data_IF_486760661160
#
_entry.id   IF_486760661160
#
_cell.length_a   1.000
_cell.length_b   1.000
_cell.length_c   1.000
_cell.angle_alpha   90.00
_cell.angle_beta   90.00
_cell.angle_gamma   90.00
#
_symmetry.space_group_name_H-M   'P 1'
#
loop_
_entity.id
_entity.type
_entity.pdbx_description
1 polymer ?
#
# COMPACT_ATOMS: atom_id res chain seq x y z
N UNK A 1 -65.04 -38.65 -2.30
CA UNK A 1 -65.68 -37.16 -2.72
C UNK A 1 -65.68 -35.79 -1.92
N UNK A 2 -65.15 -36.33 -0.27
CA UNK A 2 -64.45 -35.06 0.16
C UNK A 2 -63.10 -34.55 -0.21
N UNK A 3 -62.01 -35.59 -0.18
CA UNK A 3 -60.56 -35.35 -0.85
C UNK A 3 -60.23 -34.76 -1.96
N UNK A 4 -61.46 -35.05 -3.58
CA UNK A 4 -61.71 -34.62 -4.53
C UNK A 4 -61.73 -33.10 -4.34
N UNK A 5 -63.16 -32.61 -3.88
CA UNK A 5 -63.15 -31.29 -3.48
C UNK A 5 -61.69 -30.61 -2.50
N UNK A 6 -61.51 -30.97 -2.15
CA UNK A 6 -60.02 -30.35 -1.11
C UNK A 6 -58.96 -30.28 -2.42
N UNK A 7 -58.84 -31.26 -2.91
CA UNK A 7 -57.34 -31.02 -4.14
C UNK A 7 -57.81 -30.03 -5.14
N UNK A 8 -58.85 -30.07 -5.80
CA UNK A 8 -59.77 -29.10 -6.46
C UNK A 8 -59.08 -27.36 -5.85
N UNK A 9 -59.78 -27.34 -4.63
CA UNK A 9 -59.54 -25.91 -3.90
C UNK A 9 -57.83 -25.69 -3.46
N UNK A 10 -56.79 -26.38 -3.56
CA UNK A 10 -55.45 -26.96 -3.20
C UNK A 10 -54.94 -25.86 -4.94
N UNK A 11 -55.47 -26.91 -5.44
CA UNK A 11 -54.93 -26.32 -6.77
C UNK A 11 -55.47 -24.81 -7.49
N UNK A 12 -56.55 -24.48 -6.87
CA UNK A 12 -57.37 -22.74 -6.97
C UNK A 12 -56.57 -22.34 -6.22
N UNK A 13 -55.80 -22.81 -5.32
CA UNK A 13 -55.17 -21.57 -4.38
C UNK A 13 -54.21 -21.56 -4.65
N UNK A 14 -53.08 -22.54 -5.24
CA UNK A 14 -52.08 -22.38 -5.88
C UNK A 14 -51.30 -21.44 -7.25
N UNK A 15 -52.39 -21.56 -7.80
CA UNK A 15 -52.93 -20.96 -8.92
C UNK A 15 -52.97 -19.32 -9.08
N UNK A 16 -53.57 -19.10 -7.61
CA UNK A 16 -53.44 -17.41 -7.40
C UNK A 16 -52.48 -17.05 -6.81
N UNK A 17 -51.83 -18.15 -6.38
CA UNK A 17 -50.42 -17.80 -5.50
C UNK A 17 -49.42 -17.38 -6.56
N UNK A 18 -49.13 -16.42 -6.72
CA UNK A 18 -47.58 -15.71 -7.28
C UNK A 18 -46.40 -17.15 -6.34
N UNK A 19 -45.17 -16.89 -7.22
CA UNK A 19 -43.90 -16.66 -6.68
C UNK A 19 -43.29 -15.63 -6.01
N UNK A 20 -43.17 -16.62 -4.61
CA UNK A 20 -42.46 -15.66 -4.05
C UNK A 20 -41.60 -14.81 -4.49
N UNK A 21 -41.63 -13.41 -3.93
CA UNK A 21 -40.22 -12.59 -4.45
C UNK A 21 -38.82 -13.25 -4.08
N UNK A 22 -37.86 -13.14 -4.97
CA UNK A 22 -36.63 -13.49 -4.83
C UNK A 22 -36.53 -14.85 -5.37
N UNK A 23 -37.88 -16.05 -5.73
CA UNK A 23 -37.89 -17.17 -6.18
C UNK A 23 -36.86 -17.36 -7.16
N UNK A 24 -36.31 -16.28 -8.16
CA UNK A 24 -35.23 -16.31 -9.07
C UNK A 24 -33.64 -16.25 -8.97
N UNK A 25 -33.94 -14.96 -7.74
CA UNK A 25 -32.49 -14.93 -7.17
C UNK A 25 -32.10 -15.50 -6.15
N UNK A 26 -32.80 -16.65 -5.15
CA UNK A 26 -32.37 -17.78 -4.81
C UNK A 26 -32.37 -19.07 -5.12
N UNK A 27 -31.19 -18.59 -6.04
CA UNK A 27 -30.15 -19.64 -6.29
C UNK A 27 -30.02 -20.35 -5.08
N UNK A 28 -30.32 -21.68 -4.98
CA UNK A 28 -30.01 -22.07 -3.39
C UNK A 28 -28.88 -21.64 -2.60
N UNK A 29 -29.02 -20.91 -2.17
CA UNK A 29 -27.84 -20.97 -0.99
C UNK A 29 -28.06 -22.04 -0.17
N UNK A 30 -27.42 -22.75 -0.59
CA UNK A 30 -27.22 -23.81 0.45
C UNK A 30 -25.80 -23.64 1.40
N UNK A 31 -26.78 -23.34 2.47
CA UNK A 31 -25.88 -23.13 3.83
C UNK A 31 -24.70 -23.75 3.92
N UNK A 32 -24.01 -23.79 3.16
CA UNK A 32 -22.39 -24.67 3.26
C UNK A 32 -21.48 -24.17 4.06
N UNK A 33 -22.21 -24.06 5.35
CA UNK A 33 -20.98 -24.57 6.07
C UNK A 33 -19.48 -25.03 5.97
N UNK A 34 -18.34 -24.47 5.85
CA UNK A 34 -17.35 -24.73 5.85
C UNK A 34 -16.94 -26.00 5.64
N UNK A 35 -17.15 -26.74 4.30
CA UNK A 35 -16.72 -27.72 4.05
C UNK A 35 -15.24 -27.43 2.91
N UNK A 36 -14.53 -27.23 3.71
CA UNK A 36 -12.41 -26.93 2.85
C UNK A 36 -12.22 -28.50 2.71
N UNK A 37 -12.72 -28.57 0.70
CA UNK A 37 -12.62 -29.98 -0.23
C UNK A 37 -11.79 -29.08 -1.19
N UNK A 38 -10.52 -29.04 -1.80
CA UNK A 38 -10.62 -28.43 -2.62
C UNK A 38 -10.97 -29.04 -4.45
N UNK A 39 -11.88 -28.29 -4.48
CA UNK A 39 -12.59 -27.88 -5.93
C UNK A 39 -11.27 -27.58 -6.83
N UNK A 40 -11.31 -27.95 -8.41
CA UNK A 40 -10.44 -27.47 -8.87
C UNK A 40 -11.33 -25.67 -9.61
N UNK A 41 -10.08 -24.49 -8.89
CA UNK A 41 -10.81 -23.45 -9.13
C UNK A 41 -10.38 -23.25 -10.39
N UNK A 42 -11.61 -22.59 -11.01
CA UNK A 42 -11.85 -21.83 -12.49
C UNK A 42 -10.61 -21.19 -12.81
N UNK A 43 -9.54 -21.19 -13.77
CA UNK A 43 -8.91 -20.29 -14.27
C UNK A 43 -9.24 -19.01 -14.60
N UNK A 44 -10.67 -18.73 -14.60
CA UNK A 44 -10.93 -17.59 -15.69
C UNK A 44 -11.28 -16.24 -14.23
N UNK A 45 -11.56 -17.49 -12.98
CA UNK A 45 -11.44 -16.68 -11.64
C UNK A 45 -9.83 -16.35 -10.79
N UNK A 46 -9.81 -15.48 -10.92
CA UNK A 46 -8.50 -15.11 -10.57
C UNK A 46 -7.95 -15.50 -8.82
N UNK A 47 -7.38 -15.21 -8.16
CA UNK A 47 -7.61 -15.82 -6.82
C UNK A 47 -7.85 -14.27 -6.07
N UNK A 48 -8.55 -14.75 -5.19
CA UNK A 48 -9.95 -13.88 -3.97
C UNK A 48 -8.90 -13.93 -2.97
N UNK A 49 -7.65 -14.89 -2.55
CA UNK A 49 -7.23 -15.31 -1.27
C UNK A 49 -6.69 -13.97 -0.23
N UNK A 50 -7.02 -13.03 0.26
CA UNK A 50 -7.09 -12.09 1.18
C UNK A 50 -5.55 -12.69 1.46
N UNK A 51 -4.35 -11.10 1.28
CA UNK A 51 -2.82 -11.46 1.27
C UNK A 51 -3.14 -10.64 2.79
N UNK A 52 -2.24 -11.28 4.00
CA UNK A 52 -2.25 -10.06 5.43
C UNK A 52 -1.26 -9.65 5.56
N UNK A 53 -1.26 -7.52 5.97
CA UNK A 53 -0.53 -7.27 5.68
C UNK A 53 0.94 -7.11 6.61
N UNK A 54 0.59 -8.00 7.96
CA UNK A 54 1.63 -7.94 8.94
C UNK A 54 1.73 -9.35 8.62
N UNK A 55 3.63 -10.29 8.69
CA UNK A 55 3.38 -11.11 8.66
C UNK A 55 3.80 -11.73 10.21
N UNK A 56 3.05 -12.37 10.72
CA UNK A 56 3.04 -12.53 12.09
C UNK A 56 3.66 -14.00 11.58
N UNK A 57 4.97 -14.55 11.37
CA UNK A 57 6.29 -15.12 11.38
C UNK A 57 5.93 -16.17 12.89
N UNK A 58 4.80 -16.87 11.93
CA UNK A 58 4.63 -18.50 13.17
C UNK A 58 6.07 -19.32 12.95
N UNK A 59 6.67 -18.85 13.54
CA UNK A 59 8.42 -19.60 13.42
C UNK A 59 8.12 -21.36 14.04
N UNK A 60 8.06 -22.31 12.90
CA UNK A 60 8.16 -23.89 13.22
C UNK A 60 9.65 -23.74 13.60
N UNK A 61 10.29 -24.12 14.70
CA UNK A 61 11.66 -24.40 15.39
C UNK A 61 12.30 -25.24 14.56
N UNK A 62 13.72 -24.26 13.74
CA UNK A 62 14.98 -25.33 13.45
C UNK A 62 16.05 -24.05 12.84
N UNK A 63 16.82 -24.31 14.09
CA UNK A 63 17.85 -23.64 14.50
C UNK A 63 18.51 -22.16 14.82
N UNK A 64 19.31 -22.08 15.93
CA UNK A 64 19.60 -20.82 15.73
C UNK A 64 20.98 -20.18 15.49
N UNK A 65 20.40 -19.98 13.86
CA UNK A 65 21.59 -18.83 13.29
C UNK A 65 21.92 -17.65 13.83
N UNK A 66 23.01 -16.99 14.05
CA UNK A 66 22.91 -15.59 14.63
C UNK A 66 22.08 -14.76 13.76
N UNK A 67 20.98 -14.44 13.90
CA UNK A 67 20.54 -12.91 13.33
C UNK A 67 21.21 -12.04 14.11
N UNK A 68 21.84 -10.99 13.25
CA UNK A 68 21.79 -9.98 13.32
C UNK A 68 20.64 -8.90 13.98
N UNK A 69 20.89 -8.29 15.39
CA UNK A 69 20.35 -7.91 15.94
C UNK A 69 19.62 -6.69 15.60
N UNK A 70 18.04 -6.78 15.99
CA UNK A 70 17.13 -5.31 15.64
C UNK A 70 18.04 -4.33 15.53
N UNK A 71 17.72 -3.73 14.19
CA UNK A 71 17.48 -2.52 13.22
C UNK A 71 16.62 -1.79 13.95
N UNK A 72 16.60 -1.16 15.20
CA UNK A 72 16.20 0.21 15.51
C UNK A 72 15.52 1.05 14.13
N UNK A 73 14.01 0.99 14.12
CA UNK A 73 13.72 1.62 13.17
C UNK A 73 14.64 2.86 12.28
N UNK A 74 14.76 3.08 11.63
CA UNK A 74 15.68 3.24 10.25
C UNK A 74 14.90 5.04 10.68
N UNK A 75 15.89 5.78 11.25
CA UNK A 75 15.11 7.02 10.77
C UNK A 75 14.96 7.30 9.50
N UNK A 76 13.64 7.58 8.64
CA UNK A 76 13.88 7.90 7.28
C UNK A 76 14.81 9.08 7.19
N UNK A 77 15.71 9.44 5.86
CA UNK A 77 16.33 10.32 5.68
C UNK A 77 15.93 11.46 5.92
N UNK A 78 14.59 11.67 5.59
CA UNK A 78 13.43 12.97 5.87
C UNK A 78 13.38 13.36 7.40
N UNK A 79 13.15 12.44 7.81
CA UNK A 79 12.74 12.52 9.72
C UNK A 79 13.94 12.65 10.37
N UNK A 80 15.10 12.28 9.89
CA UNK A 80 16.58 12.68 10.48
C UNK A 80 16.80 14.14 9.94
N UNK A 81 16.50 14.69 8.61
CA UNK A 81 16.39 16.21 8.13
C UNK A 81 15.62 17.00 8.71
N UNK A 82 14.59 16.66 8.88
CA UNK A 82 13.42 17.52 9.54
C UNK A 82 13.60 17.88 10.74
N UNK A 83 14.16 16.51 12.01
CA UNK A 83 14.95 17.08 13.21
C UNK A 83 16.08 17.69 13.58
N UNK A 84 16.69 17.93 12.68
CA UNK A 84 18.01 18.68 12.09
C UNK A 84 17.55 19.97 12.15
N UNK A 85 17.02 20.30 11.50
CA UNK A 85 16.35 21.28 10.42
C UNK A 85 15.52 22.14 12.07
N UNK A 86 14.87 21.45 12.25
CA UNK A 86 13.81 22.03 13.79
C UNK A 86 14.92 21.89 15.44
N UNK A 87 16.27 21.83 14.92
CA UNK A 87 16.78 21.80 16.55
C UNK A 87 17.04 23.12 17.57
N UNK A 88 16.98 22.90 18.50
CA UNK A 88 16.24 24.31 18.84
C UNK A 88 17.95 24.81 19.05
N UNK A 89 19.09 24.27 19.63
CA UNK A 89 20.27 24.49 19.69
C UNK A 89 21.14 24.95 18.47
N UNK A 90 20.79 24.38 17.38
CA UNK A 90 21.58 24.47 15.82
C UNK A 90 20.82 26.18 15.51
N UNK A 91 19.47 26.34 15.86
CA UNK A 91 18.71 27.76 15.82
C UNK A 91 19.03 28.87 16.77
N UNK A 92 19.66 28.60 17.82
CA UNK A 92 20.33 29.40 19.00
C UNK A 92 21.54 29.99 18.50
N UNK A 93 22.13 28.87 17.79
CA UNK A 93 23.95 29.11 17.85
C UNK A 93 23.90 29.94 16.21
N UNK A 94 22.98 29.94 15.30
CA UNK A 94 23.06 30.33 14.19
C UNK A 94 22.71 31.80 14.21
N UNK A 95 21.73 32.30 15.11
CA UNK A 95 21.43 33.56 15.74
C UNK A 95 22.38 34.15 15.99
N UNK A 96 23.13 33.70 17.15
CA UNK A 96 24.38 34.05 17.70
C UNK A 96 25.21 34.26 16.85
N UNK A 97 25.26 34.05 15.86
CA UNK A 97 26.02 34.25 14.77
C UNK A 97 26.14 35.37 13.73
N UNK A 98 24.43 35.18 13.35
CA UNK A 98 24.11 36.84 13.00
C UNK A 98 24.06 38.15 13.93
N UNK A 99 23.86 37.70 14.69
CA UNK A 99 24.44 38.70 15.81
C UNK A 99 25.92 39.01 15.82
N UNK A 100 26.75 38.61 15.77
CA UNK A 100 28.31 38.93 15.07
C UNK A 100 28.72 38.61 16.59
N UNK A 101 28.33 37.74 17.23
CA UNK A 101 29.29 36.72 18.11
C UNK A 101 29.62 35.60 17.86
N UNK A 102 31.21 35.67 18.52
CA UNK A 102 31.90 34.56 17.95
C UNK A 102 31.39 33.16 19.06
N UNK A 103 31.43 32.23 18.25
CA UNK A 103 31.48 30.90 18.91
C UNK A 103 32.40 30.20 19.38
N UNK A 104 32.25 29.20 20.34
CA UNK A 104 33.47 28.32 20.78
C UNK A 104 33.89 27.40 20.03
N UNK A 105 35.25 27.21 19.77
CA UNK A 105 35.70 26.04 19.21
C UNK A 105 34.77 24.95 18.62
N UNK A 106 34.40 24.34 19.71
CA UNK A 106 33.13 23.26 19.86
C UNK A 106 32.00 23.24 19.34
N UNK A 107 31.19 24.58 19.45
CA UNK A 107 30.03 25.31 18.96
C UNK A 107 30.28 24.96 17.38
N UNK A 108 31.72 25.99 17.25
CA UNK A 108 31.23 26.18 15.55
C UNK A 108 31.77 25.06 14.77
N UNK A 109 32.17 23.85 15.27
CA UNK A 109 32.67 22.53 15.07
C UNK A 109 31.45 21.73 14.82
N UNK A 110 30.04 22.01 16.09
CA UNK A 110 28.40 21.24 16.28
C UNK A 110 28.32 21.64 14.55
N UNK A 111 28.40 23.08 14.30
CA UNK A 111 27.60 24.07 13.24
C UNK A 111 27.88 23.20 12.20
N UNK A 112 29.00 23.50 11.85
CA UNK A 112 29.98 22.85 10.61
C UNK A 112 29.19 21.11 10.35
N UNK A 113 29.95 20.57 11.18
CA UNK A 113 28.93 18.64 11.02
C UNK A 113 27.69 18.91 11.00
N UNK A 114 26.80 19.65 11.11
CA UNK A 114 25.27 19.68 11.71
C UNK A 114 24.79 20.01 9.89
N UNK A 115 25.49 20.99 9.60
CA UNK A 115 24.91 21.51 7.81
C UNK A 115 25.83 20.42 6.82
N UNK A 116 26.89 19.85 7.39
CA UNK A 116 27.73 18.90 6.56
C UNK A 116 26.45 17.77 6.68
N UNK A 117 25.90 17.46 7.76
CA UNK A 117 24.99 16.11 7.69
C UNK A 117 23.68 16.41 7.04
N UNK A 118 23.09 17.77 6.86
CA UNK A 118 22.29 18.40 6.24
C UNK A 118 22.12 18.37 5.04
N UNK A 119 23.24 18.99 4.52
CA UNK A 119 23.86 18.84 2.82
C UNK A 119 23.87 17.32 2.28
N UNK A 120 24.36 16.70 3.43
CA UNK A 120 24.78 15.17 3.25
C UNK A 120 22.89 14.07 2.56
N UNK A 121 22.09 14.65 3.49
CA UNK A 121 20.74 13.95 3.90
C UNK A 121 19.79 14.47 2.75
N UNK A 122 19.96 15.97 2.23
CA UNK A 122 19.65 16.44 0.82
C UNK A 122 19.57 15.78 -0.45
N UNK A 123 20.75 15.49 -0.33
CA UNK A 123 21.60 14.99 -1.48
C UNK A 123 20.93 13.49 -1.50
N UNK A 124 21.03 12.44 -0.17
CA UNK A 124 20.11 11.08 -0.38
C UNK A 124 18.78 11.50 -0.65
N UNK A 125 18.54 12.14 -0.85
CA UNK A 125 16.85 12.48 -0.92
C UNK A 125 16.47 12.98 -2.29
N UNK A 126 17.41 13.32 -2.90
CA UNK A 126 17.34 14.20 -4.70
C UNK A 126 16.77 15.17 -4.70
N UNK A 127 16.72 15.89 -3.64
CA UNK A 127 16.38 17.22 -3.00
C UNK A 127 17.76 18.03 -3.49
N UNK A 128 18.42 17.76 -4.99
CA UNK A 128 19.73 18.26 -5.59
C UNK A 128 19.39 20.61 -5.52
N UNK A 129 20.20 20.93 -4.62
CA UNK A 129 19.97 22.41 -4.59
C UNK A 129 20.82 23.19 -5.73
N UNK A 130 20.50 22.66 -6.92
CA UNK A 130 21.32 23.16 -8.41
C UNK A 130 21.87 21.93 -8.91
N UNK A 131 21.27 21.95 -10.20
CA UNK A 131 21.99 21.10 -11.51
C UNK A 131 21.09 19.36 -11.65
N UNK A 132 20.26 19.43 -12.68
CA UNK A 132 19.95 18.64 -13.82
C UNK A 132 19.58 17.32 -13.36
N UNK A 133 18.15 17.20 -13.08
CA UNK A 133 17.31 16.27 -13.12
C UNK A 133 15.71 16.83 -13.75
N UNK A 134 16.30 17.05 -15.04
CA UNK A 134 14.89 17.22 -16.08
C UNK A 134 15.57 16.49 -16.84
N UNK A 135 16.46 16.09 -17.29
CA UNK A 135 16.85 14.57 -18.09
C UNK A 135 16.48 13.38 -17.92
N UNK A 136 16.60 12.86 -16.60
CA UNK A 136 16.38 11.42 -16.25
C UNK A 136 14.79 10.74 -15.67
N UNK A 137 14.26 12.14 -15.74
CA UNK A 137 12.82 11.89 -16.65
C UNK A 137 11.95 12.16 -17.72
N UNK A 138 13.06 12.31 -18.72
CA UNK A 138 12.63 12.29 -19.79
C UNK A 138 12.62 11.20 -20.45
N UNK A 139 14.01 10.14 -20.10
CA UNK A 139 13.66 8.84 -20.81
C UNK A 139 12.37 8.03 -20.52
N UNK A 140 11.98 8.19 -18.84
CA UNK A 140 10.66 7.58 -18.77
C UNK A 140 9.53 7.69 -19.26
N UNK A 141 9.40 8.91 -19.45
CA UNK A 141 8.73 10.11 -20.02
C UNK A 141 8.33 9.34 -21.80
N UNK A 142 9.37 9.23 -22.09
CA UNK A 142 9.44 8.89 -23.20
C UNK A 142 9.36 7.78 -23.89
N UNK A 143 9.54 6.69 -22.88
CA UNK A 143 8.90 5.22 -22.86
C UNK A 143 7.35 5.01 -22.42
N UNK A 144 7.16 5.66 -21.90
CA UNK A 144 5.71 5.74 -21.60
C UNK A 144 4.72 6.32 -23.02
N UNK A 145 4.94 7.31 -23.32
CA UNK A 145 4.52 7.98 -24.42
C UNK A 145 4.28 6.92 -25.69
N UNK A 146 5.21 6.51 -26.06
CA UNK A 146 5.72 5.07 -26.70
C UNK A 146 5.11 4.35 -26.75
N UNK A 147 4.53 3.65 -25.51
CA UNK A 147 3.83 2.65 -25.11
C UNK A 147 2.14 3.02 -25.40
N UNK A 148 2.39 4.62 -24.86
CA UNK A 148 0.46 5.19 -25.48
C UNK A 148 0.62 5.31 -26.86
N UNK A 149 1.14 5.68 -27.07
CA UNK A 149 1.07 5.80 -28.96
C UNK A 149 1.32 4.82 -29.61
N UNK A 150 1.76 3.26 -29.44
CA UNK A 150 1.92 2.26 -29.99
C UNK A 150 0.39 1.23 -29.46
N UNK A 151 -0.30 1.80 -28.72
CA UNK A 151 -1.54 1.59 -28.11
C UNK A 151 -2.70 1.21 -28.93
N UNK A 152 -3.08 2.18 -29.91
CA UNK A 152 -4.02 2.61 -31.09
C UNK A 152 -3.76 1.08 -32.50
N UNK A 153 -4.05 -0.11 -32.30
CA UNK A 153 -4.37 -0.41 -34.07
C UNK A 153 -5.65 -0.02 -33.71
N UNK A 154 -5.88 1.06 -34.80
CA UNK A 154 -7.23 1.09 -35.39
C UNK A 154 -7.86 -0.48 -35.86
N UNK A 155 -9.18 -1.23 -35.71
CA UNK A 155 -9.73 -1.74 -36.19
C UNK A 155 -9.48 -1.61 -37.65
N UNK A 156 -8.53 -2.57 -38.27
CA UNK A 156 -8.67 -2.78 -40.03
C UNK A 156 -8.89 -4.29 -39.87
N UNK A 157 -10.25 -4.63 -40.17
CA UNK A 157 -10.88 -5.59 -40.85
C UNK A 157 -11.95 -5.85 -39.96
#
# INVERSE_FOLDING_TARGET
MELDQEARERKRLKKRRGLASGSRTQVESANQKNKTGAQPKDPRLGSKVPVALVVDAKVKATKPQPKPKAEKPRLTPEEELTKLENDERLDALLDRLDEGATLSAEDQAYVDQTLDRIDALMEQLGIELGDEDDEEQEEKQEDILKLLKGGNPKDVF
#
